data_IF_128965550582
#
_entry.id   IF_128965550582
#
_cell.length_a   1.000
_cell.length_b   1.000
_cell.length_c   1.000
_cell.angle_alpha   90.00
_cell.angle_beta   90.00
_cell.angle_gamma   90.00
#
_symmetry.space_group_name_H-M   'P 1'
#
loop_
_entity.id
_entity.type
_entity.pdbx_description
1 polymer ?
#
# COMPACT_ATOMS: atom_id res chain seq x y z
N UNK A 1 -32.30 1.28 -9.43
CA UNK A 1 -32.16 0.31 -9.88
C UNK A 1 -32.41 -0.50 -8.59
N UNK A 2 -33.15 -1.20 -8.44
CA UNK A 2 -33.26 -1.90 -6.78
C UNK A 2 -31.96 -2.88 -6.30
N UNK A 3 -31.84 -3.08 -5.22
CA UNK A 3 -30.88 -3.93 -4.78
C UNK A 3 -30.96 -5.17 -5.43
N UNK A 4 -31.28 -5.89 -5.70
CA UNK A 4 -31.88 -7.16 -6.21
C UNK A 4 -31.43 -6.93 -7.83
N UNK A 5 -31.73 -6.19 -8.75
CA UNK A 5 -31.66 -5.86 -10.12
C UNK A 5 -30.00 -5.12 -10.16
N UNK A 6 -29.46 -4.48 -9.11
CA UNK A 6 -28.37 -4.16 -9.24
C UNK A 6 -27.02 -6.11 -8.67
N UNK A 7 -27.56 -6.48 -7.84
CA UNK A 7 -27.23 -8.04 -7.71
C UNK A 7 -26.68 -8.40 -9.09
N UNK A 8 -28.34 -8.56 -9.28
CA UNK A 8 -28.12 -9.80 -10.93
C UNK A 8 -27.35 -9.11 -11.52
N UNK A 9 -27.47 -8.06 -11.82
CA UNK A 9 -26.17 -7.12 -12.96
C UNK A 9 -24.79 -7.63 -12.67
N UNK A 10 -24.57 -7.10 -11.41
CA UNK A 10 -23.56 -7.51 -11.03
C UNK A 10 -22.79 -9.11 -11.01
N UNK A 11 -23.51 -10.09 -10.57
CA UNK A 11 -23.16 -11.22 -10.98
C UNK A 11 -23.15 -11.68 -12.35
N UNK A 12 -23.93 -11.08 -13.52
CA UNK A 12 -23.93 -11.54 -14.52
C UNK A 12 -22.75 -10.77 -15.72
N UNK A 13 -22.10 -9.50 -14.86
CA UNK A 13 -21.77 -8.54 -15.47
C UNK A 13 -20.35 -8.36 -15.06
N UNK A 14 -20.31 -8.16 -13.77
CA UNK A 14 -19.26 -7.38 -12.99
C UNK A 14 -17.91 -8.54 -12.47
N UNK A 15 -16.89 -8.40 -13.01
CA UNK A 15 -16.14 -8.88 -12.43
C UNK A 15 -15.24 -8.62 -11.24
N UNK A 16 -15.15 -9.34 -9.92
CA UNK A 16 -14.37 -8.62 -9.20
C UNK A 16 -12.88 -8.75 -8.48
N UNK A 17 -12.47 -8.18 -7.58
CA UNK A 17 -11.22 -8.39 -7.36
C UNK A 17 -10.44 -9.76 -6.69
N UNK A 18 -9.65 -10.23 -7.77
CA UNK A 18 -9.14 -11.97 -7.22
C UNK A 18 -10.75 -13.06 -6.88
N UNK A 19 -11.66 -12.54 -7.87
CA UNK A 19 -12.99 -13.83 -7.60
C UNK A 19 -12.87 -14.05 -8.78
N UNK A 20 -13.88 -15.32 -8.83
CA UNK A 20 -14.41 -15.84 -9.87
C UNK A 20 -15.72 -15.28 -10.72
N UNK A 21 -16.04 -15.75 -12.08
CA UNK A 21 -17.36 -15.17 -12.40
C UNK A 21 -18.44 -15.90 -12.37
N UNK A 22 -19.46 -16.03 -11.85
CA UNK A 22 -19.94 -15.08 -10.89
C UNK A 22 -19.06 -15.12 -9.51
N UNK A 23 -18.90 -14.16 -8.28
CA UNK A 23 -18.29 -14.73 -7.14
C UNK A 23 -18.95 -15.55 -6.50
N UNK A 24 -18.31 -15.96 -5.25
CA UNK A 24 -18.85 -17.08 -4.79
C UNK A 24 -19.88 -16.73 -3.50
N UNK A 25 -18.94 -15.47 -3.13
CA UNK A 25 -20.07 -14.79 -1.99
C UNK A 25 -20.76 -13.60 -2.88
N UNK A 26 -21.86 -13.15 -2.72
CA UNK A 26 -22.52 -11.87 -2.49
C UNK A 26 -22.03 -10.65 -2.68
N UNK A 27 -21.63 -9.83 -3.07
CA UNK A 27 -21.66 -8.71 -2.45
C UNK A 27 -22.45 -8.01 -1.64
N UNK A 28 -22.11 -6.87 -0.29
CA UNK A 28 -23.25 -5.60 -0.43
C UNK A 28 -23.29 -4.45 -1.07
N UNK A 29 -24.26 -4.31 -1.55
CA UNK A 29 -24.75 -3.61 -2.31
C UNK A 29 -24.52 -2.23 -1.32
N UNK A 30 -23.76 -0.87 -2.07
CA UNK A 30 -23.21 0.05 -0.88
C UNK A 30 -23.99 1.57 -1.51
N UNK A 31 -24.39 2.03 -0.89
CA UNK A 31 -25.42 3.31 -1.51
C UNK A 31 -24.83 4.79 -1.06
N UNK A 32 -23.96 4.95 -0.32
CA UNK A 32 -23.12 5.93 0.56
C UNK A 32 -22.20 5.57 1.25
N UNK A 33 -21.83 6.88 1.80
CA UNK A 33 -20.33 6.74 2.88
C UNK A 33 -20.42 7.94 3.33
N UNK A 34 -20.65 8.19 4.82
CA UNK A 34 -20.17 9.65 5.15
C UNK A 34 -19.22 9.45 6.32
N UNK A 35 -18.37 9.94 7.12
CA UNK A 35 -17.13 9.93 7.80
C UNK A 35 -15.98 8.56 7.85
N UNK A 36 -16.57 7.78 8.95
CA UNK A 36 -15.93 6.48 8.50
C UNK A 36 -16.89 5.25 8.67
N UNK A 37 -18.11 5.13 7.98
CA UNK A 37 -19.61 4.37 7.69
C UNK A 37 -19.40 4.26 6.41
N UNK A 38 -20.08 3.45 6.01
CA UNK A 38 -20.55 2.98 4.66
C UNK A 38 -22.17 2.33 4.75
N UNK A 39 -22.92 2.96 3.93
CA UNK A 39 -24.46 2.82 4.40
C UNK A 39 -24.70 2.05 3.32
N UNK A 40 -25.08 0.86 3.64
CA UNK A 40 -25.77 -0.47 2.67
C UNK A 40 -27.23 -0.27 1.90
N UNK A 41 -27.42 -1.09 1.12
CA UNK A 41 -28.92 -0.41 0.49
C UNK A 41 -30.21 -1.00 1.15
N UNK A 42 -30.07 -1.61 2.26
CA UNK A 42 -31.01 -2.36 3.29
C UNK A 42 -30.99 -1.33 4.76
N UNK A 43 -30.00 -0.14 4.32
CA UNK A 43 -30.33 0.80 5.04
C UNK A 43 -29.41 0.40 6.83
N UNK A 44 -28.39 -0.81 6.44
CA UNK A 44 -27.14 -0.69 7.45
C UNK A 44 -26.36 0.18 7.54
N UNK A 45 -25.47 0.34 8.40
CA UNK A 45 -24.22 1.37 8.36
C UNK A 45 -23.54 0.40 9.10
N UNK A 46 -22.03 0.13 8.52
CA UNK A 46 -21.04 -0.60 8.47
C UNK A 46 -19.92 0.71 9.00
N UNK A 47 -19.38 0.39 10.32
CA UNK A 47 -17.80 1.15 10.35
C UNK A 47 -16.66 0.72 9.48
N UNK A 48 -15.98 1.70 8.46
CA UNK A 48 -15.04 0.86 7.71
C UNK A 48 -14.01 0.48 7.95
N UNK A 49 -13.42 -0.55 8.47
CA UNK A 49 -12.15 -0.85 9.22
C UNK A 49 -11.39 -1.27 8.32
N UNK A 50 -11.29 -1.09 6.66
CA UNK A 50 -10.84 -1.20 6.11
C UNK A 50 -9.98 0.46 5.08
N UNK A 51 -10.47 1.14 5.53
CA UNK A 51 -10.29 2.63 4.60
C UNK A 51 -10.61 2.62 3.07
N UNK A 52 -11.25 1.30 2.96
CA UNK A 52 -11.23 0.71 1.41
C UNK A 52 -10.18 0.76 0.68
N UNK A 53 -9.13 -0.16 1.79
CA UNK A 53 -8.25 -1.05 1.22
C UNK A 53 -6.93 0.18 1.36
N UNK A 54 -6.68 0.91 2.67
CA UNK A 54 -5.62 1.82 3.19
C UNK A 54 -5.98 3.73 2.78
N UNK A 55 -6.76 3.34 1.91
CA UNK A 55 -6.59 4.96 0.99
C UNK A 55 -7.58 6.16 1.58
N UNK A 56 -8.96 5.59 2.54
CA UNK A 56 -9.47 6.52 3.27
C UNK A 56 -9.44 7.07 4.56
N UNK A 57 -8.03 7.44 4.51
CA UNK A 57 -7.67 7.54 6.21
C UNK A 57 -8.18 8.87 6.65
N UNK A 58 -8.88 9.73 5.80
CA UNK A 58 -9.81 11.03 6.34
C UNK A 58 -11.08 10.50 6.29
N UNK A 59 -11.53 9.58 6.39
CA UNK A 59 -12.69 9.11 6.42
C UNK A 59 -13.40 9.38 4.73
N UNK A 60 -14.64 9.36 4.44
CA UNK A 60 -15.69 9.68 3.46
C UNK A 60 -15.99 11.07 3.58
N UNK A 61 -16.48 11.72 2.24
CA UNK A 61 -16.92 13.10 2.08
C UNK A 61 -16.55 13.91 2.84
N UNK A 62 -15.49 14.01 3.12
CA UNK A 62 -14.36 15.13 3.34
C UNK A 62 -14.97 16.42 3.08
N UNK A 63 -14.96 17.33 3.71
CA UNK A 63 -15.61 18.52 3.09
C UNK A 63 -14.27 19.49 2.44
N UNK A 64 -13.47 19.65 2.82
CA UNK A 64 -12.54 20.03 1.98
C UNK A 64 -11.22 19.05 1.17
N UNK A 65 -12.15 17.78 0.84
CA UNK A 65 -11.29 17.06 -0.41
C UNK A 65 -13.14 17.14 -1.22
N UNK A 66 -14.16 17.57 -0.73
CA UNK A 66 -15.30 17.09 -1.79
C UNK A 66 -15.08 18.66 -2.17
N UNK A 67 -14.36 20.26 -1.92
CA UNK A 67 -14.41 21.04 -2.35
C UNK A 67 -13.05 21.08 -3.25
N UNK A 68 -12.30 20.65 -3.08
CA UNK A 68 -11.08 20.44 -3.84
C UNK A 68 -11.61 19.73 -5.47
N UNK A 69 -12.07 18.48 -5.33
CA UNK A 69 -12.53 18.05 -6.22
C UNK A 69 -13.57 19.58 -7.35
N UNK A 70 -14.64 19.63 -6.71
CA UNK A 70 -15.97 20.73 -7.13
C UNK A 70 -14.72 21.62 -7.61
N UNK A 71 -14.28 22.24 -7.77
CA UNK A 71 -13.53 23.66 -7.49
C UNK A 71 -12.35 23.34 -8.59
N UNK A 72 -11.99 22.33 -8.64
CA UNK A 72 -10.84 21.89 -9.74
C UNK A 72 -11.72 21.74 -10.70
N UNK A 73 -13.10 20.59 -10.59
CA UNK A 73 -13.66 20.82 -11.96
C UNK A 73 -14.28 21.93 -12.35
N UNK A 74 -14.36 23.29 -11.50
CA UNK A 74 -14.75 24.16 -12.35
C UNK A 74 -13.80 24.49 -13.25
N UNK A 75 -12.34 24.23 -12.56
CA UNK A 75 -11.53 24.88 -13.80
C UNK A 75 -11.07 23.87 -14.86
N UNK A 76 -10.99 22.27 -14.90
CA UNK A 76 -10.50 21.62 -16.05
C UNK A 76 -10.70 20.18 -15.33
N UNK A 77 -10.94 19.44 -15.68
CA UNK A 77 -10.94 17.97 -15.17
C UNK A 77 -9.94 17.03 -15.36
N UNK A 78 -9.44 17.20 -17.10
CA UNK A 78 -7.86 16.43 -17.12
C UNK A 78 -7.75 17.41 -18.68
N UNK A 79 -5.99 17.70 -18.14
CA UNK A 79 -5.11 18.20 -19.40
C UNK A 79 -3.95 16.73 -19.90
N UNK A 80 -3.80 16.81 -20.80
CA UNK A 80 -2.61 15.97 -21.64
C UNK A 80 -1.34 16.98 -20.87
N UNK A 81 -0.47 15.80 -20.17
CA UNK A 81 0.63 16.13 -19.60
C UNK A 81 1.90 16.74 -20.46
N UNK A 82 1.38 16.02 -21.87
CA UNK A 82 2.81 16.13 -22.64
C UNK A 82 3.17 17.74 -23.13
N UNK A 83 4.18 17.90 -22.63
CA UNK A 83 4.40 19.56 -23.12
C UNK A 83 3.39 20.54 -22.85
N UNK A 84 2.65 20.41 -21.60
CA UNK A 84 1.96 20.68 -20.87
C UNK A 84 2.17 20.93 -19.43
N UNK A 85 1.81 21.58 -18.68
CA UNK A 85 2.03 21.70 -17.06
C UNK A 85 0.71 22.57 -16.33
N UNK A 86 0.73 22.42 -14.71
CA UNK A 86 -0.82 22.93 -14.46
C UNK A 86 -0.20 22.62 -12.81
N UNK A 87 -0.89 24.15 -11.96
CA UNK A 87 -0.84 24.71 -10.60
C UNK A 87 -0.83 22.92 -9.75
N UNK A 88 -1.88 22.31 -9.86
CA UNK A 88 -2.08 21.39 -9.18
C UNK A 88 -0.79 20.01 -8.94
N UNK A 89 -0.58 20.00 -10.11
CA UNK A 89 0.44 19.09 -10.43
C UNK A 89 1.85 19.59 -9.89
N UNK A 90 2.31 20.56 -10.21
CA UNK A 90 3.43 21.31 -9.80
C UNK A 90 3.72 21.34 -7.93
N UNK A 91 2.69 21.69 -7.47
CA UNK A 91 2.59 21.86 -5.96
C UNK A 91 2.32 20.74 -5.37
N UNK A 92 1.60 19.71 -5.62
CA UNK A 92 1.90 18.00 -5.38
C UNK A 92 3.04 17.51 -5.64
N UNK A 93 4.31 18.02 -6.71
CA UNK A 93 5.46 17.22 -6.80
C UNK A 93 6.52 18.16 -5.99
N UNK A 94 6.24 19.30 -5.72
CA UNK A 94 6.82 20.15 -4.34
C UNK A 94 6.74 19.55 -2.52
N UNK A 95 5.13 19.37 -3.29
CA UNK A 95 4.63 19.16 -1.38
C UNK A 95 5.36 17.47 -0.92
N UNK A 96 5.45 16.98 -2.53
CA UNK A 96 6.13 14.91 -2.08
C UNK A 96 7.62 15.18 -2.16
N UNK A 97 8.30 16.38 -2.21
CA UNK A 97 9.53 16.14 -2.44
C UNK A 97 10.23 16.36 -0.95
N UNK A 98 9.31 18.11 -0.32
CA UNK A 98 9.15 18.21 1.18
C UNK A 98 8.77 17.65 2.41
N UNK A 99 7.85 16.56 1.48
CA UNK A 99 7.30 15.40 2.61
C UNK A 99 8.13 14.37 2.96
N UNK A 100 9.02 13.59 1.73
CA UNK A 100 9.57 12.35 1.39
C UNK A 100 10.98 12.61 2.21
N UNK A 101 11.81 11.15 2.48
CA UNK A 101 13.17 11.61 3.10
C UNK A 101 13.75 11.77 2.13
N UNK A 102 14.80 12.85 2.98
CA UNK A 102 16.07 13.81 1.97
C UNK A 102 16.46 13.04 1.18
N UNK A 103 16.52 13.94 0.06
CA UNK A 103 17.27 13.40 -1.45
C UNK A 103 16.42 12.78 -2.45
N UNK A 104 15.01 12.78 -2.06
CA UNK A 104 14.00 12.58 -3.18
C UNK A 104 13.69 13.59 -4.12
N UNK A 105 14.46 13.98 -5.01
CA UNK A 105 13.76 15.39 -5.74
C UNK A 105 13.39 15.47 -7.04
N UNK A 106 12.91 14.27 -7.56
CA UNK A 106 12.34 13.88 -8.58
C UNK A 106 11.12 12.84 -8.78
N UNK A 107 9.77 13.96 -9.62
CA UNK A 107 8.44 13.36 -8.93
C UNK A 107 7.78 12.34 -10.30
N UNK A 108 7.57 11.34 -10.85
CA UNK A 108 6.61 11.14 -11.44
C UNK A 108 5.52 10.85 -11.02
N UNK A 109 4.07 11.05 -11.50
CA UNK A 109 2.98 11.52 -11.14
C UNK A 109 2.58 9.66 -12.17
N UNK A 110 1.99 9.07 -11.49
CA UNK A 110 1.18 7.62 -12.00
C UNK A 110 -0.23 7.26 -11.98
N UNK A 111 -0.68 6.83 -12.75
CA UNK A 111 -2.05 6.59 -12.45
C UNK A 111 -3.13 5.52 -11.08
N UNK A 112 -1.89 4.55 -10.92
CA UNK A 112 -2.02 3.59 -9.60
C UNK A 112 -0.86 2.89 -9.20
N UNK A 113 -0.84 2.62 -8.24
CA UNK A 113 0.34 1.68 -6.97
C UNK A 113 1.24 0.85 -8.18
N UNK A 114 0.26 -0.15 -9.06
CA UNK A 114 1.13 -0.99 -9.90
C UNK A 114 2.12 -0.39 -10.72
N UNK A 115 1.05 0.35 -11.17
CA UNK A 115 1.89 1.82 -12.24
C UNK A 115 3.05 2.52 -11.79
N UNK A 116 3.06 2.40 -10.64
CA UNK A 116 4.35 3.45 -10.02
C UNK A 116 5.46 2.40 -10.14
N UNK A 117 4.99 1.00 -9.43
CA UNK A 117 6.45 0.03 -9.29
C UNK A 117 6.94 -0.26 -10.54
N UNK A 118 6.01 -0.18 -11.90
CA UNK A 118 6.41 -0.42 -12.71
C UNK A 118 7.62 0.65 -13.71
N UNK A 119 7.18 1.90 -13.08
CA UNK A 119 7.86 3.47 -13.62
C UNK A 119 9.07 3.65 -12.17
N UNK A 120 9.16 2.96 -11.59
CA UNK A 120 10.39 2.68 -10.78
C UNK A 120 11.60 1.58 -11.24
N UNK A 121 10.68 -0.01 -11.84
CA UNK A 121 11.18 -0.85 -12.45
C UNK A 121 12.21 0.08 -13.19
N UNK A 122 11.28 0.72 -14.21
CA UNK A 122 12.00 1.22 -15.87
C UNK A 122 13.37 2.20 -15.13
N UNK A 123 13.05 2.99 -14.51
CA UNK A 123 13.47 3.90 -13.49
C UNK A 123 15.65 3.09 -13.09
N UNK A 124 14.86 1.60 -12.97
CA UNK A 124 16.71 1.05 -12.22
C UNK A 124 16.86 0.99 -13.07
N UNK A 125 15.91 -0.08 -13.98
CA UNK A 125 16.77 -0.71 -15.67
C UNK A 125 17.83 0.48 -16.57
N UNK A 126 16.97 1.68 -16.71
CA UNK A 126 17.36 2.14 -17.56
C UNK A 126 18.41 3.45 -16.81
N UNK A 127 18.48 2.94 -15.82
CA UNK A 127 19.60 4.13 -14.93
C UNK A 127 20.82 2.98 -15.17
N UNK A 128 20.99 1.80 -14.65
CA UNK A 128 21.77 0.46 -14.99
C UNK A 128 22.65 0.51 -16.08
N UNK A 129 21.54 0.91 -17.11
CA UNK A 129 21.87 0.83 -18.70
C UNK A 129 22.65 2.21 -19.15
N UNK A 130 22.21 3.19 -18.39
CA UNK A 130 22.98 4.68 -18.69
C UNK A 130 24.16 4.42 -17.50
N UNK A 131 25.06 3.79 -16.84
CA UNK A 131 25.81 3.79 -15.96
C UNK A 131 26.69 3.13 -16.38
N UNK A 132 26.57 2.50 -17.90
CA UNK A 132 27.41 1.04 -18.35
C UNK A 132 27.11 -0.63 -17.79
N UNK A 133 25.86 -0.73 -17.61
CA UNK A 133 25.91 -2.09 -16.81
C UNK A 133 24.40 -2.38 -17.32
N UNK A 134 24.55 -2.73 -18.35
CA UNK A 134 23.36 -3.34 -19.15
C UNK A 134 23.24 -5.02 -18.70
N UNK A 135 24.00 -5.45 -18.10
CA UNK A 135 23.81 -6.84 -17.70
C UNK A 135 22.81 -6.94 -16.11
N UNK A 136 22.97 -5.37 -15.94
CA UNK A 136 21.79 -5.66 -14.12
C UNK A 136 20.61 -5.38 -14.44
N UNK A 137 19.81 -6.52 -14.94
CA UNK A 137 18.08 -6.94 -15.02
C UNK A 137 17.17 -7.40 -14.27
N UNK A 138 17.64 -7.95 -13.29
CA UNK A 138 16.58 -8.53 -11.96
C UNK A 138 17.10 -7.61 -11.17
N UNK A 139 15.51 -8.04 -10.61
CA UNK A 139 15.61 -7.49 -9.01
C UNK A 139 15.49 -8.37 -8.00
N UNK A 140 15.93 -7.97 -6.60
CA UNK A 140 15.95 -8.81 -5.68
C UNK A 140 14.68 -7.77 -4.90
N UNK A 141 14.47 -9.27 -4.21
CA UNK A 141 13.12 -8.83 -2.86
C UNK A 141 13.31 -10.23 -1.88
N UNK A 142 12.30 -9.86 -0.77
CA UNK A 142 12.22 -10.99 0.09
C UNK A 142 11.13 -11.79 -0.23
N UNK A 143 11.11 -12.83 0.56
CA UNK A 143 8.98 -13.49 0.28
C UNK A 143 8.32 -12.57 1.06
N UNK A 144 7.12 -13.06 0.65
CA UNK A 144 6.03 -12.23 1.23
C UNK A 144 5.58 -10.88 0.71
N UNK A 145 6.23 -10.52 -0.06
CA UNK A 145 6.11 -9.08 -0.78
C UNK A 145 4.84 -8.85 -1.56
N UNK A 146 4.44 -7.71 -1.69
CA UNK A 146 2.85 -7.50 -2.65
C UNK A 146 3.38 -6.49 -3.26
N UNK A 147 3.75 -5.66 -4.96
CA UNK A 147 4.04 -4.70 -5.34
C UNK A 147 3.02 -4.44 -6.33
N UNK A 148 1.66 -5.30 -6.98
CA UNK A 148 1.16 -4.71 -7.42
C UNK A 148 0.82 -5.75 -8.54
N UNK A 149 -0.23 -5.69 -9.87
CA UNK A 149 -0.71 -6.76 -10.30
C UNK A 149 -0.49 -6.31 -12.01
N UNK A 150 0.06 -5.41 -11.88
CA UNK A 150 0.92 -5.48 -13.53
C UNK A 150 2.29 -6.27 -13.30
N UNK A 151 2.19 -7.37 -15.03
CA UNK A 151 3.31 -7.71 -14.69
C UNK A 151 4.92 -8.09 -14.19
N UNK A 152 5.40 -6.96 -14.22
CA UNK A 152 6.30 -6.54 -13.33
C UNK A 152 6.78 -6.29 -12.57
N UNK A 153 5.27 -5.87 -11.62
CA UNK A 153 5.19 -5.95 -10.21
C UNK A 153 4.93 -7.08 -9.65
N UNK A 154 4.15 -7.87 -10.42
CA UNK A 154 3.70 -9.33 -9.88
C UNK A 154 5.32 -10.17 -9.97
N UNK A 155 6.48 -9.82 -10.33
CA UNK A 155 7.21 -10.76 -10.38
C UNK A 155 8.06 -10.67 -9.30
N UNK A 156 8.22 -9.37 -8.35
CA UNK A 156 8.60 -9.33 -7.34
C UNK A 156 7.44 -9.27 -6.37
N UNK A 157 6.22 -10.05 -6.48
CA UNK A 157 5.36 -10.67 -5.17
C UNK A 157 5.95 -11.80 -4.90
N UNK A 158 5.23 -12.10 -3.91
CA UNK A 158 5.49 -13.79 -3.56
C UNK A 158 5.01 -14.90 -4.49
N UNK A 159 6.09 -15.58 -5.37
CA UNK A 159 5.95 -16.63 -5.92
C UNK A 159 5.15 -17.93 -5.49
N UNK A 160 5.11 -18.11 -4.27
CA UNK A 160 4.27 -19.33 -3.88
C UNK A 160 3.13 -18.76 -3.19
N UNK A 161 3.27 -17.82 -2.59
CA UNK A 161 2.13 -17.42 -1.71
C UNK A 161 1.38 -16.42 -1.87
N UNK A 162 1.65 -15.58 -2.87
CA UNK A 162 0.90 -14.37 -3.70
C UNK A 162 -0.16 -14.66 -4.76
N UNK A 163 -0.76 -13.89 -5.18
CA UNK A 163 -1.88 -14.14 -5.93
C UNK A 163 -1.77 -14.68 -7.27
N UNK A 164 -0.42 -14.49 -7.72
CA UNK A 164 -0.26 -14.03 -8.94
C UNK A 164 0.95 -15.50 -9.36
N UNK A 165 0.72 -16.86 -8.67
CA UNK A 165 1.43 -17.95 -9.02
C UNK A 165 0.97 -18.89 -10.20
N UNK A 166 -0.01 -18.10 -10.91
CA UNK A 166 -0.41 -18.89 -11.90
C UNK A 166 0.11 -18.10 -13.22
N UNK A 167 0.85 -17.02 -13.15
CA UNK A 167 1.68 -16.50 -14.01
C UNK A 167 3.27 -16.51 -14.21
N UNK A 168 3.47 -17.86 -13.23
CA UNK A 168 4.88 -17.78 -12.50
C UNK A 168 6.19 -18.44 -13.99
N UNK A 169 5.41 -18.87 -14.84
CA UNK A 169 6.33 -19.66 -16.00
C UNK A 169 6.14 -18.02 -16.97
N UNK A 170 5.73 -16.88 -17.37
CA UNK A 170 5.31 -15.73 -17.93
C UNK A 170 6.03 -14.57 -17.81
N UNK A 171 6.41 -14.67 -16.03
CA UNK A 171 7.14 -13.32 -15.30
C UNK A 171 8.50 -13.88 -15.54
N UNK A 172 9.19 -12.49 -15.50
CA UNK A 172 10.76 -11.94 -15.22
C UNK A 172 10.99 -13.07 -14.01
N UNK A 173 12.18 -13.90 -13.89
CA UNK A 173 13.15 -14.56 -12.85
C UNK A 173 13.32 -13.77 -12.15
N UNK A 174 13.10 -13.36 -11.30
CA UNK A 174 13.92 -12.05 -10.04
C UNK A 174 14.51 -13.28 -8.81
N UNK A 175 15.13 -12.45 -7.97
CA UNK A 175 15.82 -12.68 -6.80
C UNK A 175 15.59 -12.85 -5.61
N UNK A 176 15.02 -13.74 -4.49
CA UNK A 176 14.02 -13.80 -3.72
C UNK A 176 14.99 -14.05 -2.15
N UNK A 177 15.31 -13.40 -1.57
CA UNK A 177 15.00 -14.00 0.14
C UNK A 177 14.40 -14.15 0.60
N UNK A 178 14.35 -15.10 2.11
CA UNK A 178 13.88 -15.54 2.74
C UNK A 178 13.23 -14.37 3.27
N UNK A 179 11.34 -14.60 4.04
CA UNK A 179 10.80 -13.63 4.53
C UNK A 179 11.60 -13.11 5.85
N UNK A 180 11.84 -11.94 6.37
CA UNK A 180 12.19 -11.56 7.22
C UNK A 180 11.91 -12.02 8.72
N UNK A 181 12.41 -12.73 9.83
CA UNK A 181 12.13 -12.94 10.99
C UNK A 181 11.51 -12.27 11.88
N UNK A 182 11.00 -12.81 12.98
CA UNK A 182 10.82 -11.64 13.79
C UNK A 182 9.42 -10.80 13.89
N UNK A 183 8.86 -9.90 14.85
CA UNK A 183 8.42 -8.84 14.62
C UNK A 183 8.53 -7.23 14.56
N UNK A 184 8.50 -6.77 14.44
CA UNK A 184 8.59 -4.75 14.37
C UNK A 184 9.66 -4.57 15.54
N UNK A 185 9.49 -5.04 16.33
CA UNK A 185 9.94 -5.59 17.96
C UNK A 185 11.22 -5.91 18.19
N UNK A 186 11.38 -7.14 17.90
CA UNK A 186 11.86 -8.17 17.94
C UNK A 186 13.62 -7.56 17.13
N UNK A 187 14.80 -8.03 17.73
CA UNK A 187 16.21 -7.21 16.88
C UNK A 187 16.16 -7.86 15.79
N UNK A 188 17.15 -7.56 14.50
CA UNK A 188 17.07 -8.20 13.49
C UNK A 188 18.16 -9.64 14.25
N UNK A 189 17.58 -10.47 13.39
CA UNK A 189 18.00 -12.19 12.81
C UNK A 189 19.74 -12.16 12.40
N UNK A 190 20.79 -12.04 13.19
CA UNK A 190 22.49 -12.28 12.71
C UNK A 190 22.51 -13.46 11.81
N UNK A 191 21.67 -14.25 11.73
CA UNK A 191 21.88 -15.37 10.85
C UNK A 191 21.01 -15.56 9.44
N UNK A 192 19.68 -14.96 9.34
CA UNK A 192 18.79 -13.69 8.64
C UNK A 192 20.06 -12.61 7.95
N UNK A 193 20.41 -11.43 8.76
CA UNK A 193 21.33 -10.89 7.73
C UNK A 193 22.51 -11.28 7.01
N UNK A 194 22.72 -12.39 7.31
CA UNK A 194 24.03 -12.93 6.71
C UNK A 194 23.65 -13.44 5.44
N UNK A 195 22.52 -14.21 5.95
CA UNK A 195 21.71 -15.10 4.29
C UNK A 195 21.36 -13.74 3.46
N UNK A 196 20.45 -12.36 3.82
CA UNK A 196 20.23 -11.51 2.95
C UNK A 196 21.26 -11.12 2.59
N UNK A 197 22.39 -10.27 3.19
CA UNK A 197 23.53 -9.66 2.06
C UNK A 197 24.41 -10.64 1.16
N UNK A 198 24.59 -11.72 1.72
CA UNK A 198 24.91 -13.34 1.12
C UNK A 198 24.23 -13.12 -0.86
N UNK A 199 22.76 -13.41 -0.38
CA UNK A 199 21.78 -13.11 -1.43
C UNK A 199 22.07 -11.98 -2.20
N UNK A 200 22.11 -10.90 -1.97
CA UNK A 200 22.40 -9.80 -2.80
C UNK A 200 23.57 -9.49 -3.38
N UNK A 201 25.38 -10.20 -2.65
CA UNK A 201 26.05 -10.05 -2.75
C UNK A 201 26.37 -11.05 -4.56
N UNK A 202 26.03 -12.44 -4.00
CA UNK A 202 25.92 -13.56 -5.20
C UNK A 202 25.15 -13.09 -6.22
N UNK A 203 24.54 -11.98 -6.26
CA UNK A 203 23.80 -11.63 -7.53
C UNK A 203 23.91 -10.14 -8.10
N UNK A 204 24.83 -9.47 -7.40
CA UNK A 204 25.33 -8.35 -7.72
C UNK A 204 25.32 -7.78 -9.24
N UNK A 205 25.77 -8.87 -10.06
CA UNK A 205 26.44 -8.33 -11.02
C UNK A 205 25.43 -8.53 -11.69
N UNK A 206 23.88 -8.76 -11.60
CA UNK A 206 22.54 -8.85 -12.85
C UNK A 206 21.38 -8.16 -12.06
N UNK A 207 21.96 -7.35 -10.75
CA UNK A 207 20.95 -6.93 -9.92
C UNK A 207 20.63 -5.52 -10.39
N UNK A 208 19.64 -4.77 -10.46
CA UNK A 208 19.59 -3.59 -10.98
C UNK A 208 19.02 -2.81 -10.07
N UNK A 209 17.95 -3.43 -9.36
CA UNK A 209 17.77 -2.75 -7.60
C UNK A 209 17.23 -4.06 -6.64
N UNK A 210 17.17 -3.60 -5.71
CA UNK A 210 16.18 -4.15 -4.69
C UNK A 210 15.13 -3.67 -4.48
N UNK A 211 13.65 -4.07 -4.22
CA UNK A 211 12.59 -3.98 -3.93
C UNK A 211 12.02 -4.45 -2.84
N UNK A 212 11.30 -3.47 -1.77
CA UNK A 212 10.49 -4.09 -0.39
C UNK A 212 9.50 -2.87 0.10
N UNK A 213 8.65 -3.23 0.57
CA UNK A 213 7.55 -2.71 1.73
C UNK A 213 8.61 -2.07 2.80
N UNK A 214 8.37 -1.05 3.27
CA UNK A 214 8.90 -1.15 4.45
C UNK A 214 8.53 -1.12 5.64
N UNK A 215 8.64 -2.32 6.81
CA UNK A 215 8.54 -2.84 7.92
C UNK A 215 6.89 -3.49 8.13
N UNK A 216 6.03 -3.00 6.75
CA UNK A 216 5.19 -3.87 6.56
C UNK A 216 5.09 -4.44 5.46
N UNK A 217 4.56 -5.84 5.34
CA UNK A 217 4.29 -6.56 3.88
C UNK A 217 2.84 -6.65 4.17
N UNK A 218 2.48 -5.78 3.66
CA UNK A 218 0.73 -5.72 3.35
C UNK A 218 0.11 -6.89 2.96
N UNK A 219 -0.16 -6.90 1.90
CA UNK A 219 -1.10 -7.57 1.11
C UNK A 219 -0.23 -9.36 1.02
N UNK A 220 0.90 -9.30 1.52
CA UNK A 220 1.81 -10.73 1.33
C UNK A 220 1.91 -11.33 2.38
N UNK A 221 0.76 -10.98 3.26
CA UNK A 221 0.62 -11.50 4.52
C UNK A 221 0.48 -10.75 6.09
N UNK A 222 0.35 -9.33 6.02
CA UNK A 222 0.41 -8.54 7.17
C UNK A 222 1.38 -8.46 8.10
N UNK A 223 2.32 -8.79 7.71
CA UNK A 223 3.94 -9.43 8.42
C UNK A 223 4.78 -7.50 8.75
N UNK A 224 4.96 -7.79 10.09
CA UNK A 224 5.59 -6.72 10.64
C UNK A 224 7.37 -7.19 10.20
N UNK A 225 8.06 -6.73 10.43
CA UNK A 225 9.53 -6.58 10.47
C UNK A 225 10.21 -5.59 10.84
N UNK A 226 11.54 -5.77 11.30
CA UNK A 226 12.28 -4.78 12.31
C UNK A 226 12.71 -3.66 11.04
N UNK A 227 12.92 -2.48 11.55
CA UNK A 227 13.65 -1.46 10.54
C UNK A 227 15.21 -1.84 10.14
N UNK A 228 16.14 -2.51 11.50
CA UNK A 228 17.22 -2.59 11.09
C UNK A 228 17.65 -3.61 9.67
N UNK A 229 17.01 -4.10 8.94
CA UNK A 229 16.81 -5.06 7.61
C UNK A 229 16.47 -3.96 6.95
N UNK A 230 16.38 -2.66 6.79
CA UNK A 230 16.50 -1.49 5.85
C UNK A 230 17.76 -1.25 6.17
N UNK A 231 18.20 -1.08 6.71
CA UNK A 231 19.64 -0.55 7.20
C UNK A 231 20.30 -1.28 6.16
N UNK A 232 20.75 -2.71 6.95
CA UNK A 232 21.52 -4.01 6.17
C UNK A 232 20.83 -3.31 4.73
N UNK A 233 20.24 -3.81 4.01
CA UNK A 233 19.59 -3.07 2.52
C UNK A 233 19.97 -2.00 2.11
N UNK A 234 20.07 -1.22 2.81
CA UNK A 234 21.13 0.27 2.60
C UNK A 234 22.26 0.08 2.03
N UNK A 235 23.01 -0.34 3.04
CA UNK A 235 24.35 -0.64 3.03
C UNK A 235 24.78 -1.53 2.00
N UNK A 236 24.03 -2.65 1.54
CA UNK A 236 24.63 -3.81 1.09
C UNK A 236 24.47 -3.16 -0.14
N UNK A 237 23.13 -2.77 -1.02
CA UNK A 237 23.26 -2.27 -2.27
C UNK A 237 23.59 -1.11 -2.05
N UNK A 238 24.02 -0.15 -1.41
CA UNK A 238 25.40 1.05 -1.70
C UNK A 238 26.58 0.07 -2.01
N UNK A 239 27.17 -0.49 -1.19
CA UNK A 239 28.30 -0.72 -1.64
C UNK A 239 28.40 -1.50 -2.86
N UNK A 240 27.21 -1.84 -3.75
CA UNK A 240 27.51 -2.88 -4.74
C UNK A 240 27.03 -2.07 -6.01
N UNK A 241 26.39 -0.53 -5.51
CA UNK A 241 25.88 0.29 -6.54
C UNK A 241 24.60 -0.06 -7.05
N UNK A 242 23.88 -1.26 -6.34
CA UNK A 242 22.15 -1.54 -6.59
C UNK A 242 21.35 -0.54 -5.93
N UNK A 243 20.66 -0.27 -6.76
CA UNK A 243 19.40 0.87 -6.43
C UNK A 243 18.54 -0.10 -5.03
N UNK A 244 18.06 0.60 -4.73
CA UNK A 244 17.31 0.64 -3.76
C UNK A 244 15.51 1.10 -3.57
N UNK A 245 14.68 0.31 -3.42
CA UNK A 245 13.47 0.87 -3.99
C UNK A 245 12.73 0.54 -2.71
N UNK A 246 11.92 1.63 -2.08
CA UNK A 246 10.34 1.38 -1.32
C UNK A 246 9.61 1.53 -1.64
N UNK A 247 8.72 0.84 -1.76
CA UNK A 247 7.30 0.89 -1.90
C UNK A 247 6.46 0.86 -0.71
N UNK A 248 6.38 2.38 -0.57
CA UNK A 248 5.08 2.75 0.47
C UNK A 248 3.59 3.21 0.04
N UNK A 249 3.42 2.09 -1.15
CA UNK A 249 1.97 2.95 -1.08
C UNK A 249 1.30 2.33 -0.39
N UNK A 250 1.20 1.42 0.58
CA UNK A 250 0.59 0.57 1.41
C UNK A 250 0.66 1.58 3.37
N UNK A 251 2.08 1.90 3.04
CA UNK A 251 2.38 2.08 4.44
C UNK A 251 2.52 3.45 4.82
N UNK A 252 2.82 4.36 3.71
CA UNK A 252 3.27 5.89 3.62
C UNK A 252 2.00 6.82 4.10
N UNK A 253 2.03 8.00 4.38
CA UNK A 253 1.06 8.74 4.89
C UNK A 253 0.58 8.69 6.39
N UNK A 254 1.45 8.15 7.25
CA UNK A 254 1.73 8.04 8.43
C UNK A 254 1.08 6.34 8.95
N UNK A 255 0.52 5.50 7.90
CA UNK A 255 0.13 4.30 8.45
C UNK A 255 0.43 3.65 9.43
N UNK A 256 1.70 3.27 9.31
CA UNK A 256 2.60 2.86 9.95
C UNK A 256 3.15 3.60 11.33
N UNK A 257 2.75 4.97 11.76
CA UNK A 257 3.10 5.43 13.15
C UNK A 257 4.73 6.58 12.33
N UNK A 258 4.81 6.46 11.32
CA UNK A 258 5.64 7.40 10.57
C UNK A 258 4.87 7.82 9.48
N UNK A 259 5.63 8.99 9.36
CA UNK A 259 4.97 9.66 7.95
C UNK A 259 5.19 8.80 6.77
N UNK A 260 6.30 7.96 6.83
CA UNK A 260 6.89 7.34 5.51
C UNK A 260 7.51 6.05 6.82
N UNK A 261 7.54 5.06 6.16
CA UNK A 261 7.93 3.73 7.23
C UNK A 261 9.36 3.78 7.15
N UNK A 262 9.58 4.67 5.94
CA UNK A 262 11.64 4.90 6.02
C UNK A 262 11.73 5.10 7.21
N UNK A 263 11.01 6.45 7.67
CA UNK A 263 11.42 6.88 8.52
C UNK A 263 11.60 5.99 10.06
N UNK A 264 11.02 5.02 10.30
CA UNK A 264 11.73 3.90 11.05
C UNK A 264 12.78 3.66 11.57
N UNK A 265 13.56 3.28 10.05
CA UNK A 265 15.18 2.71 9.92
C UNK A 265 15.73 4.12 9.59
N UNK A 266 15.10 5.22 9.32
CA UNK A 266 16.33 6.70 9.17
C UNK A 266 16.80 6.28 8.00
N UNK A 267 16.19 5.61 6.94
CA UNK A 267 16.94 5.08 5.33
C UNK A 267 16.07 5.93 4.65
N UNK A 268 16.99 6.84 3.45
CA UNK A 268 16.29 7.04 2.34
C UNK A 268 16.68 6.08 1.14
N UNK A 269 15.99 5.32 0.36
CA UNK A 269 16.01 5.01 -0.64
C UNK A 269 16.13 5.88 -1.81
N UNK A 270 16.94 4.77 -3.38
CA UNK A 270 17.51 5.62 -4.52
C UNK A 270 15.62 6.15 -4.82
N UNK A 271 14.84 5.28 -4.93
CA UNK A 271 12.84 5.48 -5.43
C UNK A 271 12.20 5.01 -4.52
N UNK A 272 11.12 6.03 -4.35
CA UNK A 272 10.33 5.88 -3.36
C UNK A 272 8.91 5.80 -4.56
N UNK A 273 7.82 4.69 -3.60
CA UNK A 273 6.73 4.26 -4.58
C UNK A 273 5.74 4.83 -3.47
N UNK A 274 4.71 5.81 -3.99
CA UNK A 274 3.45 6.57 -3.00
C UNK A 274 2.16 6.24 -3.76
N UNK A 275 1.06 5.85 -3.11
CA UNK A 275 0.00 5.90 -3.66
C UNK A 275 -1.50 6.02 -2.64
N UNK A 276 -2.33 4.91 -2.65
CA UNK A 276 -3.49 4.99 -2.07
C UNK A 276 -4.04 6.47 -1.26
N UNK A 277 -3.52 6.41 0.15
CA UNK A 277 -3.72 7.44 0.94
C UNK A 277 -3.37 8.78 0.45
N UNK A 278 -2.53 8.49 -1.01
CA UNK A 278 -2.17 10.07 -1.31
C UNK A 278 -3.29 10.70 -1.75
N UNK A 279 -4.58 10.73 -2.00
CA UNK A 279 -5.43 11.16 -2.41
C UNK A 279 -6.85 11.03 -1.47
N UNK A 280 -6.62 10.29 -0.38
CA UNK A 280 -7.65 10.35 0.96
C UNK A 280 -8.76 9.58 0.34
N UNK A 281 -8.47 8.73 -0.45
CA UNK A 281 -9.43 7.46 -1.40
C UNK A 281 -10.55 7.76 -2.24
N UNK A 282 -10.27 9.18 -3.02
CA UNK A 282 -10.75 10.03 -3.57
C UNK A 282 -10.72 9.60 -5.01
N UNK A 283 -9.63 9.36 -5.66
CA UNK A 283 -9.20 9.56 -6.90
C UNK A 283 -7.87 8.55 -7.42
N UNK A 284 -7.91 7.74 -8.20
CA UNK A 284 -6.63 6.41 -8.24
C UNK A 284 -5.44 7.76 -8.69
N UNK A 285 -4.56 8.08 -7.99
CA UNK A 285 -2.73 8.40 -7.98
C UNK A 285 -2.01 7.80 -7.27
N UNK A 286 -0.87 7.57 -8.41
CA UNK A 286 0.40 7.27 -7.03
C UNK A 286 1.65 8.32 -7.74
N UNK A 287 2.66 8.20 -7.25
CA UNK A 287 4.15 8.68 -7.31
C UNK A 287 5.29 7.80 -7.22
N UNK A 288 6.28 8.07 -8.23
CA UNK A 288 7.49 7.27 -7.73
C UNK A 288 8.41 8.72 -7.80
N UNK A 289 8.70 8.89 -6.61
CA UNK A 289 9.88 9.62 -6.49
C UNK A 289 11.65 9.15 -6.66
N UNK A 290 12.06 9.51 -7.11
CA UNK A 290 13.77 9.48 -7.17
C UNK A 290 14.78 10.23 -7.17
N UNK A 291 16.05 10.06 -6.61
CA UNK A 291 17.04 10.77 -6.63
C UNK A 291 17.87 11.33 -7.58
N UNK A 292 18.32 12.53 -7.72
CA UNK A 292 19.06 13.45 -8.51
C UNK A 292 19.77 12.80 -9.20
N UNK A 293 20.36 11.53 -8.82
CA UNK A 293 21.68 10.55 -9.54
C UNK A 293 20.59 9.64 -10.02
N UNK A 294 19.95 9.21 -9.56
CA UNK A 294 18.92 8.48 -10.60
C UNK A 294 18.42 9.24 -11.95
N UNK A 295 17.58 10.11 -11.48
CA UNK A 295 17.23 11.19 -12.63
C UNK A 295 18.25 11.44 -14.12
N UNK A 296 19.50 11.85 -13.41
CA UNK A 296 20.29 12.53 -13.92
C UNK A 296 21.25 11.47 -14.81
N UNK A 297 21.25 10.02 -14.47
CA UNK A 297 21.94 9.02 -14.99
C UNK A 297 20.44 8.64 -16.24
N UNK A 298 19.46 8.40 -16.28
CA UNK A 298 18.36 8.08 -17.06
C UNK A 298 18.56 9.40 -18.28
N UNK A 299 18.49 10.93 -18.10
CA UNK A 299 18.78 11.75 -18.60
C UNK A 299 19.39 11.95 -19.49
N UNK A 300 20.68 11.68 -18.98
CA UNK A 300 22.02 11.42 -20.23
C UNK A 300 22.27 9.77 -21.25
N UNK A 301 20.88 9.21 -20.63
CA UNK A 301 20.79 8.12 -21.96
C UNK A 301 19.74 8.22 -22.60
N UNK A 302 19.00 9.43 -22.58
CA UNK A 302 17.49 9.71 -22.99
C UNK A 302 16.33 9.97 -22.30
N UNK A 303 14.78 9.65 -22.63
CA UNK A 303 13.54 9.88 -22.24
C UNK A 303 13.72 8.72 -21.15
N UNK A 304 12.95 8.84 -20.10
CA UNK A 304 12.17 7.80 -19.49
C UNK A 304 10.75 7.26 -20.04
N UNK A 305 11.19 6.44 -20.53
CA UNK A 305 9.89 5.93 -21.87
C UNK A 305 8.72 5.29 -21.21
N UNK A 306 7.82 5.96 -20.83
CA UNK A 306 6.46 6.37 -19.88
C UNK A 306 6.03 7.21 -19.94
N UNK A 307 4.35 7.41 -20.18
CA UNK A 307 3.90 8.27 -20.50
C UNK A 307 2.29 8.24 -20.79
N UNK A 308 1.19 7.75 -19.30
CA UNK A 308 -0.13 7.57 -19.75
C UNK A 308 -1.12 9.05 -19.88
N UNK A 309 -1.79 8.56 -20.81
CA UNK A 309 -2.86 9.86 -20.83
C UNK A 309 -3.08 10.29 -19.66
N UNK A 310 -3.45 9.50 -18.67
CA UNK A 310 -4.03 10.15 -17.45
C UNK A 310 -2.73 11.15 -16.48
N UNK A 311 -1.42 10.95 -16.86
CA UNK A 311 -0.57 11.16 -15.86
C UNK A 311 -0.60 13.19 -15.39
N UNK A 312 -0.59 12.79 -13.85
CA UNK A 312 -0.70 14.54 -13.67
C UNK A 312 -2.10 14.25 -13.74
N UNK A 313 -3.35 14.05 -13.46
CA UNK A 313 -4.37 14.10 -13.62
C UNK A 313 -5.07 15.52 -12.52
N UNK A 314 -5.23 16.49 -13.18
CA UNK A 314 -5.76 17.54 -12.29
C UNK A 314 -6.13 17.91 -10.96
N UNK A 315 -7.16 16.91 -11.19
CA UNK A 315 -8.13 16.30 -10.23
C UNK A 315 -7.83 15.74 -8.98
N UNK A 316 -7.09 14.50 -9.55
CA UNK A 316 -6.34 13.45 -8.88
C UNK A 316 -5.14 14.41 -7.89
N UNK A 317 -4.59 15.40 -8.75
CA UNK A 317 -3.40 16.08 -7.84
C UNK A 317 -4.26 17.27 -6.91
N UNK A 318 -5.43 18.04 -7.39
CA UNK A 318 -6.30 18.83 -6.44
C UNK A 318 -6.52 18.25 -5.54
N UNK A 319 -7.10 17.25 -4.71
CA UNK A 319 -7.77 16.09 -3.52
C UNK A 319 -6.26 15.57 -3.35
N UNK A 320 -4.80 15.41 -3.75
CA UNK A 320 -4.18 14.72 -3.31
C UNK A 320 -3.32 16.12 -2.41
N UNK A 321 -3.69 17.00 -3.35
CA UNK A 321 -2.54 18.32 -2.49
C UNK A 321 -3.56 18.86 -0.80
N UNK A 322 -5.17 18.53 -1.51
CA UNK A 322 -6.22 18.64 -0.20
C UNK A 322 -5.99 17.63 0.80
N UNK A 323 -5.20 16.52 0.48
CA UNK A 323 -5.41 15.51 1.42
C UNK A 323 -4.15 15.46 2.14
N UNK A 324 -2.83 15.86 1.67
CA UNK A 324 -1.69 15.65 2.38
C UNK A 324 -1.69 17.52 2.99
N UNK A 325 -2.51 18.27 2.58
CA UNK A 325 -2.79 19.70 3.22
C UNK A 325 -3.59 19.19 4.78
N UNK A 326 -4.57 18.03 5.11
CA UNK A 326 -5.25 18.06 5.85
C UNK A 326 -4.33 16.94 7.24
N UNK A 327 -3.31 16.27 6.45
CA UNK A 327 -2.22 15.78 7.26
C UNK A 327 -1.27 16.52 8.28
N UNK A 328 -0.77 17.57 7.07
CA UNK A 328 0.23 18.96 7.63
C UNK A 328 -0.89 19.67 8.69
N UNK A 329 -1.91 19.89 8.40
CA UNK A 329 -2.65 20.90 9.49
C UNK A 329 -2.85 20.37 10.63
N UNK A 330 -2.92 18.71 10.66
CA UNK A 330 -4.24 18.21 11.89
C UNK A 330 -2.95 17.57 12.37
N UNK A 331 -3.22 16.72 13.70
CA UNK A 331 -2.82 15.94 14.54
C UNK A 331 -2.79 14.56 14.02
N UNK A 332 -2.54 14.40 13.05
CA UNK A 332 -2.20 13.11 12.22
C UNK A 332 -1.55 11.83 13.42
N UNK A 333 -0.40 12.40 13.72
CA UNK A 333 0.00 11.48 14.31
C UNK A 333 -0.03 10.86 16.11
N UNK A 334 -1.29 11.91 16.33
CA UNK A 334 -1.92 11.86 17.64
C UNK A 334 -3.25 10.66 17.22
N UNK A 335 -3.44 10.86 16.09
CA UNK A 335 -4.54 10.12 15.63
C UNK A 335 -4.58 8.68 15.42
N UNK A 336 -3.26 8.18 14.60
CA UNK A 336 -2.75 7.05 14.97
C UNK A 336 -2.32 7.12 15.82
N UNK A 337 -1.67 7.14 16.92
CA UNK A 337 -1.42 6.17 18.12
C UNK A 337 -2.51 6.20 18.74
N UNK A 338 -3.39 7.26 18.85
CA UNK A 338 -4.72 6.79 19.59
C UNK A 338 -5.49 5.28 18.84
N UNK A 339 -5.64 5.23 17.42
CA UNK A 339 -6.07 4.26 17.23
C UNK A 339 -5.12 2.93 17.28
N UNK A 340 -3.95 3.20 17.08
CA UNK A 340 -3.36 2.01 17.48
C UNK A 340 -3.23 1.69 19.07
N UNK A 341 -3.51 2.41 19.78
CA UNK A 341 -3.83 1.96 20.93
C UNK A 341 -5.09 1.30 20.99
N UNK A 342 -6.56 2.06 20.64
CA UNK A 342 -7.36 1.35 20.70
C UNK A 342 -7.30 -0.24 20.25
N UNK A 343 -6.86 -0.27 18.78
CA UNK A 343 -6.88 -1.59 18.37
C UNK A 343 -5.70 -2.35 19.42
N UNK A 344 -4.76 -1.66 19.97
CA UNK A 344 -4.18 -2.98 20.49
C UNK A 344 -4.99 -3.27 22.16
N UNK A 345 -5.86 -2.75 22.72
CA UNK A 345 -6.81 -2.82 23.70
C UNK A 345 -8.02 -3.76 23.54
N UNK A 346 -8.34 -4.10 22.18
CA UNK A 346 -9.41 -4.28 21.53
C UNK A 346 -9.25 -5.48 21.19
N UNK A 347 -7.68 -5.99 20.11
CA UNK A 347 -7.56 -7.21 19.87
C UNK A 347 -6.62 -8.09 20.82
N UNK A 348 -5.66 -7.07 22.02
CA UNK A 348 -4.81 -8.21 22.75
C UNK A 348 -5.49 -9.63 22.86
N UNK A 349 -6.70 -9.70 24.00
CA UNK A 349 -7.44 -10.38 24.44
C UNK A 349 -8.62 -11.40 23.57
N UNK A 350 -7.75 -11.39 22.23
CA UNK A 350 -7.99 -12.44 21.39
C UNK A 350 -6.65 -13.35 21.09
N UNK A 351 -5.68 -12.73 21.74
CA UNK A 351 -4.09 -14.01 22.06
C UNK A 351 -4.52 -14.94 22.48
N UNK A 352 -5.50 -15.67 23.51
CA UNK A 352 -5.41 -16.37 24.12
C UNK A 352 -6.70 -17.02 23.44
N UNK A 353 -7.25 -16.90 22.03
CA UNK A 353 -8.38 -17.76 21.75
C UNK A 353 -7.71 -19.08 21.16
N UNK A 354 -8.60 -19.90 20.92
CA UNK A 354 -7.84 -21.23 20.72
C UNK A 354 -8.34 -20.92 19.19
N UNK A 355 -7.20 -21.35 18.18
CA UNK A 355 -7.19 -20.87 16.78
C UNK A 355 -5.91 -19.81 16.92
N UNK A 356 -6.01 -18.89 17.64
CA UNK A 356 -5.38 -17.84 17.06
C UNK A 356 -3.74 -17.97 17.22
N UNK A 357 -3.07 -17.94 16.45
CA UNK A 357 -1.34 -18.03 16.70
C UNK A 357 -1.09 -16.86 16.57
N UNK A 358 -1.34 -15.76 16.73
CA UNK A 358 -0.30 -14.42 16.55
C UNK A 358 -1.60 -13.28 16.56
N UNK A 359 -1.31 -11.80 17.30
CA UNK A 359 -2.29 -10.70 17.27
C UNK A 359 -0.82 -9.50 17.65
N UNK A 360 -1.23 -8.64 16.26
CA UNK A 360 -0.19 -7.66 16.40
C UNK A 360 -0.89 -6.50 15.80
N UNK A 361 -0.12 -5.08 16.66
CA UNK A 361 -0.53 -4.25 15.73
C UNK A 361 0.75 -2.72 15.67
N UNK A 362 0.21 -2.45 14.62
CA UNK A 362 1.48 -1.21 14.42
C UNK A 362 1.13 0.26 13.78
N UNK A 363 1.23 1.02 14.44
CA UNK A 363 0.07 2.35 14.34
C UNK A 363 -1.24 2.23 13.90
N UNK A 364 -1.81 2.52 13.31
CA UNK A 364 -3.36 2.19 12.76
C UNK A 364 -3.01 0.53 12.02
N UNK A 365 -2.33 -0.42 12.21
CA UNK A 365 -3.16 -0.95 11.69
C UNK A 365 -2.67 -2.23 12.57
N UNK A 366 -3.72 -3.46 12.52
CA UNK A 366 -4.47 -4.15 13.88
C UNK A 366 -4.79 -5.63 12.73
N UNK A 367 -3.77 -6.66 13.42
CA UNK A 367 -4.40 -7.72 12.50
C UNK A 367 -4.05 -9.46 13.89
N UNK A 368 -5.42 -10.13 13.35
CA UNK A 368 -5.21 -11.31 14.45
C UNK A 368 -4.62 -12.57 13.13
N UNK A 369 -3.55 -13.21 13.53
CA UNK A 369 -3.72 -14.59 12.50
C UNK A 369 -4.17 -15.69 13.38
N UNK A 370 -4.96 -16.49 12.53
CA UNK A 370 -5.30 -18.03 12.81
C UNK A 370 -4.58 -19.07 12.33
N UNK A 371 -4.54 -20.32 12.44
CA UNK A 371 -3.90 -21.36 12.59
C UNK A 371 -3.99 -22.34 11.03
N UNK A 372 -5.74 -21.54 10.68
CA UNK A 372 -6.19 -22.25 9.41
C UNK A 372 -6.60 -21.10 8.48
N UNK A 373 -6.88 -21.76 7.48
CA UNK A 373 -7.86 -20.44 6.59
C UNK A 373 -8.89 -19.97 6.83
N UNK A 374 -9.21 -18.87 6.85
CA UNK A 374 -10.70 -18.22 7.34
C UNK A 374 -11.79 -18.62 6.23
N UNK A 375 -12.43 -19.16 6.51
CA UNK A 375 -13.64 -19.27 5.82
C UNK A 375 -14.46 -17.70 5.63
N UNK A 376 -13.89 -17.08 4.29
CA UNK A 376 -14.25 -15.96 4.14
C UNK A 376 -15.63 -15.11 4.06
N UNK A 377 -16.70 -16.24 3.61
CA UNK A 377 -17.61 -15.84 3.69
C UNK A 377 -18.65 -15.31 5.44
N UNK A 378 -18.39 -16.26 5.80
CA UNK A 378 -18.90 -16.55 7.20
C UNK A 378 -18.20 -15.22 8.34
N UNK A 379 -16.92 -15.26 8.36
CA UNK A 379 -15.99 -13.83 9.03
C UNK A 379 -16.39 -12.95 8.41
N UNK A 380 -16.95 -12.53 6.84
CA UNK A 380 -16.94 -11.43 6.60
C UNK A 380 -18.97 -10.78 7.40
N UNK A 381 -19.43 -12.04 7.46
CA UNK A 381 -21.02 -11.83 7.81
C UNK A 381 -20.87 -11.88 8.82
N UNK A 382 -20.28 -12.10 9.81
CA UNK A 382 -20.27 -12.07 11.27
C UNK A 382 -19.51 -10.77 11.60
N UNK A 383 -18.51 -9.67 11.03
CA UNK A 383 -18.10 -8.62 11.30
C UNK A 383 -19.61 -7.81 10.79
N UNK A 384 -19.90 -7.89 9.90
CA UNK A 384 -21.42 -7.08 9.72
C UNK A 384 -22.62 -7.08 10.19
N UNK A 385 -22.77 -8.29 10.86
CA UNK A 385 -23.74 -8.24 12.25
C UNK A 385 -23.03 -7.75 13.19
N UNK A 386 -22.01 -7.11 12.90
CA UNK A 386 -21.56 -6.13 14.41
C UNK A 386 -21.24 -5.11 14.18
N UNK A 387 -21.93 -4.69 13.17
CA UNK A 387 -22.10 -3.33 12.09
C UNK A 387 -20.11 -2.97 11.59
N UNK A 388 -20.03 -3.76 11.87
CA UNK A 388 -18.18 -3.55 10.64
C UNK A 388 -17.76 -3.96 9.21
N UNK A 389 -17.47 -3.40 8.58
CA UNK A 389 -17.32 -3.76 7.33
C UNK A 389 -15.40 -4.46 7.51
N UNK A 390 -15.07 -5.48 7.33
CA UNK A 390 -14.10 -6.11 6.78
C UNK A 390 -13.75 -7.09 6.27
N UNK A 391 -12.76 -7.32 5.60
CA UNK A 391 -12.21 -7.87 4.37
C UNK A 391 -10.92 -8.77 5.08
N UNK A 392 -11.57 -10.29 5.39
CA UNK A 392 -10.50 -11.05 5.56
C UNK A 392 -9.61 -11.68 4.60
N UNK A 393 -8.59 -12.60 4.77
CA UNK A 393 -7.44 -12.71 3.50
C UNK A 393 -6.78 -13.86 4.30
N UNK A 394 -6.88 -15.16 3.27
CA UNK A 394 -6.11 -16.35 3.97
C UNK A 394 -6.42 -16.64 5.36
N UNK A 395 -5.28 -16.85 6.36
CA UNK A 395 -5.41 -17.00 7.42
C UNK A 395 -5.23 -15.58 8.58
N UNK A 396 -6.14 -14.68 7.98
CA UNK A 396 -5.52 -13.32 8.47
C UNK A 396 -7.50 -12.90 8.76
N UNK A 397 -7.73 -11.99 9.79
CA UNK A 397 -8.59 -11.10 10.05
C UNK A 397 -7.83 -10.18 10.54
N UNK A 398 -8.12 -8.82 9.74
CA UNK A 398 -7.00 -7.66 10.07
C UNK A 398 -7.59 -6.34 9.80
N UNK A 399 -7.45 -5.43 9.98
CA UNK A 399 -8.18 -3.77 10.22
C UNK A 399 -6.63 -2.64 10.09
N UNK A 400 -7.21 -2.39 9.41
CA UNK A 400 -6.83 -0.56 8.99
C UNK A 400 -7.60 0.80 9.16
N UNK A 401 -8.30 0.95 10.04
CA UNK A 401 -9.45 1.83 9.75
C UNK A 401 -9.15 3.31 9.59
N UNK A 402 -9.54 4.30 8.97
CA UNK A 402 -9.38 6.07 9.05
C UNK A 402 -9.04 6.47 10.10
N UNK A 403 -7.77 7.26 10.50
CA UNK A 403 -7.26 8.29 11.51
C UNK A 403 -8.29 8.87 12.30
N UNK A 404 -9.76 9.08 11.95
CA UNK A 404 -10.39 9.71 12.35
C UNK A 404 -11.37 9.09 12.72
N UNK A 405 -11.30 7.58 13.26
CA UNK A 405 -12.43 6.89 13.40
C UNK A 405 -12.41 6.80 15.06
N UNK A 406 -13.31 7.02 15.99
CA UNK A 406 -13.26 7.29 17.11
C UNK A 406 -13.00 5.68 18.26
N UNK A 407 -13.43 5.85 19.77
CA UNK A 407 -13.09 5.06 20.39
C UNK A 407 -14.19 4.37 20.46
N UNK A 408 -15.52 4.76 20.35
CA UNK A 408 -16.78 3.77 20.12
C UNK A 408 -16.80 3.17 19.04
N UNK A 409 -16.31 3.33 17.72
CA UNK A 409 -15.95 2.98 16.82
C UNK A 409 -14.94 1.53 16.52
N UNK A 410 -13.95 2.20 17.59
CA UNK A 410 -12.52 1.64 17.77
C UNK A 410 -13.03 0.16 18.29
N UNK A 411 -14.29 0.25 19.88
CA UNK A 411 -14.40 -0.69 20.05
C UNK A 411 -15.62 -1.65 19.33
N UNK A 412 -16.16 -1.09 18.65
CA UNK A 412 -17.32 -1.80 17.39
C UNK A 412 -16.05 -2.30 16.50
N UNK A 413 -15.20 -2.15 16.04
CA UNK A 413 -14.29 -2.63 15.12
C UNK A 413 -13.74 -3.93 15.89
N UNK A 414 -13.27 -3.76 17.30
CA UNK A 414 -12.52 -4.96 17.70
C UNK A 414 -13.85 -5.94 18.17
N UNK A 415 -14.31 -5.65 18.53
CA UNK A 415 -16.19 -6.67 18.46
C UNK A 415 -16.35 -7.47 16.87
N UNK A 416 -16.11 -6.98 15.96
CA UNK A 416 -16.17 -6.84 14.46
C UNK A 416 -14.70 -8.37 14.06
N UNK A 417 -14.35 -8.23 14.75
CA UNK A 417 -12.88 -9.04 14.37
C UNK A 417 -13.35 -10.32 15.33
N UNK A 418 -13.74 -9.78 16.75
CA UNK A 418 -14.02 -10.91 17.43
C UNK A 418 -14.70 -11.87 16.99
N UNK A 419 -15.87 -11.58 16.27
CA UNK A 419 -16.78 -12.25 15.63
C UNK A 419 -16.66 -13.17 14.68
N UNK A 420 -15.52 -11.92 13.41
CA UNK A 420 -14.88 -12.88 12.81
C UNK A 420 -13.90 -14.10 12.72
N UNK A 421 -13.27 -14.01 14.04
CA UNK A 421 -12.40 -15.17 14.51
C UNK A 421 -12.98 -16.17 15.08
N UNK A 422 -14.28 -15.89 15.22
CA UNK A 422 -15.31 -16.82 15.98
C UNK A 422 -15.90 -17.87 14.75
N UNK A 423 -15.96 -17.48 14.19
CA UNK A 423 -16.58 -17.67 12.86
C UNK A 423 -16.58 -18.10 11.58
N UNK A 424 -14.79 -17.98 11.50
CA UNK A 424 -13.81 -17.47 10.72
C UNK A 424 -13.12 -19.36 10.98
#
# INVERSE_FOLDING_TARGET
MTPEEILAADRAHVWHPYAALPPANAPYVVRGAEGVRLTLADGRELVDGMSSWWAAIHGYRHPVLDAAVTDQLGRMSHVMFGGLTHEPAVQLARTLVELTPDGLEHVFLADSGSVSVEVAVKMCLQYQRAVGQPQRRRLATWRGGYHGDTFHPMSVCDPEGGMHHLWGDVLPRQVFAPVPPGGFTDPPDDAYVAALVETVERHADELAAVIVEPVVQGAGGMRFHHPGYLRVLREVTRAHGILLIFDEIATGFGRTGEMFAAGHAGVTPDVLCVGKALTGGYLTLAATLCTPEVARGISASGVLAHGPTFMGNPLACAVANASIGLLRAGDWAGQVARVGAGLRAGLEPLRGTPGVTDVRVLGAIGVVQLDHEVDLGAATAAAVDQGVWLRPFRDLIYTMPPYVTDDVDLARIASGVAAAVAAG
#
